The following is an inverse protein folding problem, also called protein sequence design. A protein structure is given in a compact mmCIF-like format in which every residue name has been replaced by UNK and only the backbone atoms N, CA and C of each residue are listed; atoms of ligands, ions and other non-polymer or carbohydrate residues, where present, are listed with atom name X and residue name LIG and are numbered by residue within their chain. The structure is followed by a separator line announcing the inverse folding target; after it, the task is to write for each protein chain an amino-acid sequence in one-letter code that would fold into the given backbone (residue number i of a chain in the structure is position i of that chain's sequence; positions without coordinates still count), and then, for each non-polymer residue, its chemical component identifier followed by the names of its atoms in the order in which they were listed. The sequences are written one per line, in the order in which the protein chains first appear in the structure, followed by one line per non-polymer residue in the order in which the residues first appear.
data_IF_869985094007
#
_entry.id   IF_869985094007
#
_cell.length_a   1.000
_cell.length_b   1.000
_cell.length_c   1.000
_cell.angle_alpha   90.00
_cell.angle_beta   90.00
_cell.angle_gamma   90.00
#
_symmetry.space_group_name_H-M   'P 1'
#
loop_
_entity.id
_entity.type
_entity.pdbx_description
1 polymer ?
#
# COMPACT_ATOMS: atom_id res chain seq x y z
N UNK A 1 28.68 7.40 131.23
CA UNK A 1 28.14 8.25 130.01
C UNK A 1 27.63 7.70 129.64
N UNK A 2 26.23 7.76 129.22
CA UNK A 2 25.41 6.78 128.19
C UNK A 2 25.96 7.60 126.49
N UNK A 3 26.21 6.67 125.97
CA UNK A 3 26.83 6.88 124.54
C UNK A 3 25.83 7.99 123.22
N UNK A 4 25.98 8.79 123.01
CA UNK A 4 24.75 9.32 122.00
C UNK A 4 25.18 8.92 120.67
N UNK A 5 24.26 9.37 119.83
CA UNK A 5 24.36 8.63 118.78
C UNK A 5 24.55 9.87 117.95
N UNK A 6 25.68 9.70 116.56
CA UNK A 6 26.33 10.38 115.60
C UNK A 6 25.45 11.45 114.97
N UNK A 7 25.37 12.30 114.71
CA UNK A 7 25.22 13.62 113.71
C UNK A 7 25.78 13.84 112.78
N UNK A 8 25.38 14.65 111.82
CA UNK A 8 26.32 15.62 110.93
C UNK A 8 27.13 16.40 111.48
N UNK A 9 26.35 17.15 112.42
CA UNK A 9 27.37 18.30 113.41
C UNK A 9 27.81 17.64 114.74
N UNK A 10 28.12 16.39 115.21
CA UNK A 10 28.19 16.37 116.88
C UNK A 10 28.71 14.60 116.29
N UNK A 11 30.13 14.41 117.18
CA UNK A 11 30.56 13.38 116.57
C UNK A 11 29.79 12.24 118.03
N UNK A 12 29.80 10.86 117.95
CA UNK A 12 28.89 9.66 118.35
C UNK A 12 28.73 8.54 117.88
N UNK A 13 28.21 7.76 118.72
CA UNK A 13 27.98 5.88 118.15
C UNK A 13 26.71 6.11 116.75
N UNK A 14 26.99 5.30 116.12
CA UNK A 14 26.36 4.97 114.38
C UNK A 14 25.97 3.55 114.59
N UNK A 15 25.22 2.26 114.54
CA UNK A 15 25.01 1.07 114.24
C UNK A 15 25.08 1.00 112.44
N UNK A 16 25.77 0.01 111.99
CA UNK A 16 26.04 0.12 110.99
C UNK A 16 24.60 -1.09 109.56
N UNK A 17 25.12 -0.77 108.51
CA UNK A 17 23.92 -1.71 107.96
C UNK A 17 24.52 -1.99 106.59
N UNK A 18 24.90 -2.83 105.97
CA UNK A 18 24.92 -3.54 104.71
C UNK A 18 23.65 -3.49 103.74
N UNK A 19 22.55 -3.06 103.99
CA UNK A 19 21.52 -3.51 103.17
C UNK A 19 21.46 -2.36 102.55
N UNK A 20 21.53 -2.69 100.56
CA UNK A 20 21.59 -1.57 99.61
C UNK A 20 20.30 -0.61 99.23
N UNK A 21 18.95 -1.00 99.92
CA UNK A 21 17.95 -0.30 99.80
C UNK A 21 16.94 -0.09 101.07
N UNK A 22 18.00 0.33 102.18
CA UNK A 22 17.68 0.55 103.47
C UNK A 22 16.60 1.48 103.69
N UNK A 23 15.49 1.88 104.36
CA UNK A 23 14.87 3.32 104.62
C UNK A 23 15.43 3.89 106.00
N UNK A 24 16.24 3.29 106.78
CA UNK A 24 16.23 3.85 108.17
C UNK A 24 17.25 5.08 108.46
N UNK A 25 16.52 6.11 109.10
CA UNK A 25 17.46 6.97 109.09
C UNK A 25 18.27 6.84 110.61
N UNK A 26 18.41 5.87 111.17
CA UNK A 26 18.79 6.03 112.32
C UNK A 26 20.38 4.83 112.60
N UNK A 27 20.89 4.09 110.86
CA UNK A 27 21.74 3.64 110.35
C UNK A 27 22.88 4.00 109.78
N UNK A 28 23.76 4.07 109.89
CA UNK A 28 25.00 4.47 108.51
C UNK A 28 25.35 3.25 107.78
N UNK A 29 25.17 3.76 106.29
CA UNK A 29 25.63 2.59 105.32
C UNK A 29 27.15 2.30 105.54
N UNK A 30 27.41 1.36 105.06
CA UNK A 30 28.97 0.61 105.03
C UNK A 30 29.32 0.47 103.70
N UNK A 31 30.76 0.91 103.81
CA UNK A 31 31.30 0.87 102.13
C UNK A 31 31.21 -0.01 101.40
N UNK A 32 30.62 -1.57 101.95
CA UNK A 32 30.20 -2.14 100.88
C UNK A 32 28.76 -1.97 100.56
N UNK A 33 28.06 -1.63 101.09
CA UNK A 33 26.69 -0.83 100.70
C UNK A 33 26.89 -0.07 99.72
N UNK A 34 27.19 0.63 99.76
CA UNK A 34 27.87 1.99 98.81
C UNK A 34 28.53 1.49 97.87
N UNK A 35 29.39 0.57 97.51
CA UNK A 35 29.89 -0.24 96.10
C UNK A 35 29.30 -1.24 95.39
N UNK A 36 28.16 -1.71 96.15
CA UNK A 36 27.18 -2.88 95.89
C UNK A 36 26.07 -1.70 95.08
N UNK A 37 25.44 -0.36 95.42
CA UNK A 37 24.66 0.34 95.10
C UNK A 37 25.28 1.18 93.73
N UNK A 38 26.56 1.47 93.84
CA UNK A 38 27.25 2.16 92.85
C UNK A 38 27.82 1.43 91.51
N UNK A 39 28.31 -0.40 91.73
CA UNK A 39 28.23 -1.07 90.93
C UNK A 39 27.27 -1.37 90.17
N UNK A 40 25.76 -1.38 90.90
CA UNK A 40 24.34 -1.48 90.35
C UNK A 40 23.80 -0.42 89.69
N UNK A 41 24.34 1.06 90.04
CA UNK A 41 23.63 1.67 89.42
C UNK A 41 24.50 2.46 88.07
N UNK A 42 23.74 2.90 87.38
CA UNK A 42 23.90 3.30 85.72
C UNK A 42 24.34 5.14 86.23
N UNK A 43 25.92 5.23 85.90
CA UNK A 43 26.93 5.96 86.10
C UNK A 43 26.43 6.80 85.13
N UNK A 44 26.78 8.14 85.10
CA UNK A 44 26.21 9.43 84.40
C UNK A 44 27.24 9.82 82.87
N UNK A 45 28.41 8.59 82.85
CA UNK A 45 28.76 8.33 81.51
C UNK A 45 29.97 7.24 81.34
N UNK A 46 29.71 6.45 79.97
CA UNK A 46 30.12 5.04 80.09
C UNK A 46 30.11 4.31 80.97
N UNK A 47 28.91 3.87 81.07
CA UNK A 47 28.03 2.95 81.59
C UNK A 47 27.75 1.79 80.30
N UNK A 48 27.80 0.60 80.37
CA UNK A 48 27.68 -0.68 79.51
C UNK A 48 26.44 -1.60 80.00
N UNK A 49 25.42 -1.38 79.60
CA UNK A 49 24.03 -2.31 79.95
C UNK A 49 24.41 -3.61 79.58
N UNK A 50 25.07 -4.51 80.25
CA UNK A 50 25.07 -6.24 79.50
C UNK A 50 24.00 -7.00 79.19
N UNK A 51 22.74 -6.35 79.33
CA UNK A 51 21.65 -6.97 79.37
C UNK A 51 20.42 -5.89 78.61
N UNK A 52 19.02 -6.44 78.58
CA UNK A 52 18.27 -5.79 77.55
C UNK A 52 17.77 -4.59 78.60
N UNK A 53 17.37 -3.24 77.90
CA UNK A 53 17.06 -1.81 78.33
C UNK A 53 15.35 -2.77 78.10
N UNK A 54 14.44 -2.43 79.18
CA UNK A 54 12.98 -2.63 78.85
C UNK A 54 12.53 -1.61 79.10
N UNK A 55 11.66 -0.69 78.15
CA UNK A 55 10.77 0.36 78.25
C UNK A 55 9.15 0.41 77.90
N UNK A 56 8.48 0.28 78.77
CA UNK A 56 7.05 0.39 78.87
C UNK A 56 6.44 1.37 78.35
N UNK A 57 7.01 3.13 78.00
CA UNK A 57 6.40 3.91 78.09
C UNK A 57 6.26 4.18 76.28
N UNK A 58 5.39 4.65 76.11
CA UNK A 58 4.80 4.92 74.92
C UNK A 58 5.82 5.93 74.05
N UNK A 59 6.66 6.46 74.60
CA UNK A 59 7.96 7.49 74.21
C UNK A 59 8.92 6.89 74.98
N UNK A 60 9.64 5.90 74.66
CA UNK A 60 10.63 5.05 74.79
C UNK A 60 11.92 5.78 75.18
N UNK A 61 12.52 6.42 74.21
CA UNK A 61 13.92 6.96 74.10
C UNK A 61 13.91 7.85 73.27
N UNK A 62 14.54 9.02 74.15
CA UNK A 62 14.86 10.08 73.14
C UNK A 62 16.08 10.16 73.26
N UNK A 63 16.66 10.85 72.37
CA UNK A 63 18.13 11.35 71.37
C UNK A 63 17.76 12.75 71.49
N UNK A 64 18.65 13.82 72.07
CA UNK A 64 18.25 15.39 72.15
C UNK A 64 19.60 16.14 72.37
N UNK A 65 19.13 17.22 71.75
CA UNK A 65 19.76 18.89 71.93
C UNK A 65 19.17 19.20 71.99
N UNK A 66 19.67 21.13 72.06
CA UNK A 66 18.74 21.91 72.74
C UNK A 66 17.15 22.39 71.50
N UNK A 67 17.47 22.36 70.13
CA UNK A 67 16.87 22.10 68.91
C UNK A 67 15.63 21.37 68.71
N UNK A 68 16.21 19.92 68.65
CA UNK A 68 15.40 18.97 68.06
C UNK A 68 15.67 17.59 69.36
N UNK A 69 14.54 16.76 69.57
CA UNK A 69 14.74 15.69 69.85
C UNK A 69 14.13 14.04 68.71
N UNK A 70 15.10 13.04 68.40
CA UNK A 70 14.14 12.44 68.05
C UNK A 70 13.89 10.89 69.09
N UNK A 71 12.47 10.97 69.35
CA UNK A 71 11.71 9.95 69.73
C UNK A 71 11.26 9.09 69.38
N UNK A 72 12.21 7.71 70.00
CA UNK A 72 11.70 6.42 69.50
C UNK A 72 10.39 6.11 69.80
N UNK A 73 9.00 5.75 69.63
CA UNK A 73 8.02 6.09 70.06
C UNK A 73 7.63 4.75 69.45
N UNK A 74 6.88 4.05 70.89
CA UNK A 74 6.05 2.27 70.71
C UNK A 74 4.25 2.84 70.29
N UNK A 75 3.81 3.20 69.13
CA UNK A 75 2.48 3.50 69.47
C UNK A 75 1.53 2.77 69.00
N UNK A 76 1.05 1.81 69.78
CA UNK A 76 -0.05 0.25 69.05
C UNK A 76 0.79 -0.28 68.59
N UNK A 77 0.47 -0.55 67.10
CA UNK A 77 0.94 -1.23 66.39
C UNK A 77 2.13 -1.05 64.98
N UNK A 78 2.69 0.38 65.74
CA UNK A 78 3.73 0.89 65.19
C UNK A 78 4.89 0.90 65.85
N UNK A 79 6.16 0.93 64.97
CA UNK A 79 7.46 1.57 65.69
C UNK A 79 7.43 2.82 64.79
N UNK A 80 7.83 4.29 65.52
CA UNK A 80 7.67 5.05 64.88
C UNK A 80 9.13 5.92 65.52
N UNK A 81 9.95 6.62 64.49
CA UNK A 81 10.85 7.67 64.64
C UNK A 81 10.52 9.19 64.49
N UNK A 82 10.23 9.81 65.47
CA UNK A 82 9.22 11.43 65.67
C UNK A 82 10.11 12.08 66.34
N UNK A 83 10.66 12.85 65.47
CA UNK A 83 11.42 14.29 66.00
C UNK A 83 10.19 15.53 67.16
N UNK A 84 10.58 16.31 67.71
CA UNK A 84 10.20 17.15 68.22
C UNK A 84 9.42 17.81 67.13
N UNK A 85 8.71 19.73 68.06
CA UNK A 85 9.25 20.69 67.11
C UNK A 85 10.39 21.09 67.19
N UNK A 86 11.21 22.44 67.08
CA UNK A 86 12.28 22.92 66.96
C UNK A 86 12.47 23.90 68.18
N UNK A 87 13.46 23.70 68.96
CA UNK A 87 13.53 24.53 70.43
C UNK A 87 12.86 23.56 71.49
N UNK A 88 12.64 22.25 70.89
CA UNK A 88 11.85 21.49 72.30
C UNK A 88 12.35 20.22 71.90
N UNK A 89 13.93 20.29 72.27
CA UNK A 89 14.04 19.11 72.04
C UNK A 89 14.30 17.99 73.57
N UNK A 90 14.74 18.75 74.63
CA UNK A 90 15.27 17.90 75.69
C UNK A 90 13.71 17.59 76.34
N UNK A 91 12.48 18.71 76.80
CA UNK A 91 11.50 18.22 76.92
C UNK A 91 10.68 18.33 76.20
N UNK A 92 9.98 18.44 74.59
CA UNK A 92 9.53 18.97 73.65
C UNK A 92 8.15 17.22 73.84
N UNK A 93 7.31 17.59 73.16
CA UNK A 93 6.48 16.55 72.92
C UNK A 93 6.49 15.95 71.19
N UNK A 94 6.15 14.99 71.09
CA UNK A 94 6.24 14.64 69.67
C UNK A 94 5.81 15.86 68.37
N UNK A 95 6.37 15.68 67.55
CA UNK A 95 6.22 17.03 66.15
C UNK A 95 5.26 16.18 65.69
N UNK A 96 5.00 16.90 64.39
CA UNK A 96 4.02 16.15 63.37
C UNK A 96 4.87 15.42 62.62
N UNK A 97 5.91 15.12 62.20
CA UNK A 97 6.78 14.54 61.00
C UNK A 97 6.54 12.95 61.68
N UNK A 98 6.61 12.47 60.48
CA UNK A 98 6.78 11.10 60.49
C UNK A 98 7.59 10.24 59.70
N UNK A 99 8.73 10.71 59.53
CA UNK A 99 9.98 10.21 58.52
C UNK A 99 9.70 8.64 58.55
N UNK A 100 10.14 8.22 59.83
CA UNK A 100 9.78 6.82 59.49
C UNK A 100 9.44 5.49 60.43
N UNK A 101 8.65 5.10 59.73
CA UNK A 101 7.63 3.93 60.54
C UNK A 101 7.70 2.79 60.32
N UNK A 102 7.53 1.77 60.92
CA UNK A 102 7.20 0.25 60.73
C UNK A 102 5.90 -0.11 61.53
N UNK A 103 5.16 -0.40 60.38
CA UNK A 103 4.18 -1.50 61.38
C UNK A 103 4.35 -2.58 61.85
N UNK A 104 3.92 -3.10 62.72
CA UNK A 104 5.19 -4.15 63.72
C UNK A 104 3.97 -5.31 63.90
N UNK A 105 2.48 -5.30 62.92
CA UNK A 105 2.13 -6.52 62.31
C UNK A 105 2.64 -6.91 60.99
N UNK A 106 2.85 -5.95 60.58
CA UNK A 106 3.05 -6.83 58.74
C UNK A 106 4.47 -6.24 58.37
N UNK A 107 5.51 -5.38 58.87
CA UNK A 107 6.84 -5.24 58.48
C UNK A 107 6.84 -4.48 58.05
N UNK A 108 5.96 -3.48 57.48
CA UNK A 108 6.03 -2.90 56.73
C UNK A 108 6.44 -1.31 56.70
N UNK A 109 7.53 -0.78 56.06
CA UNK A 109 7.98 0.19 56.43
C UNK A 109 7.82 1.34 55.92
N UNK A 110 6.90 2.60 56.24
CA UNK A 110 6.77 3.64 55.81
C UNK A 110 7.34 5.10 56.04
N UNK A 111 7.69 5.50 54.75
CA UNK A 111 8.64 6.61 54.79
C UNK A 111 7.76 8.28 54.57
N UNK A 112 7.05 8.90 55.77
CA UNK A 112 6.46 9.75 55.16
C UNK A 112 6.74 11.23 54.65
N UNK A 113 8.04 11.15 54.47
CA UNK A 113 8.84 13.02 54.14
C UNK A 113 9.63 12.82 53.30
N UNK A 114 9.26 12.23 52.51
CA UNK A 114 10.76 12.13 51.08
C UNK A 114 11.46 10.89 51.70
N UNK A 115 12.02 10.18 50.75
CA UNK A 115 12.80 9.30 50.47
C UNK A 115 14.60 9.84 49.83
N UNK A 116 15.82 10.51 50.59
CA UNK A 116 16.90 10.21 49.11
C UNK A 116 17.54 9.27 49.44
N UNK A 117 17.90 8.25 48.08
CA UNK A 117 18.86 7.23 48.26
C UNK A 117 20.10 7.79 47.46
N UNK A 118 20.79 7.81 47.66
CA UNK A 118 22.34 8.30 47.71
C UNK A 118 23.15 7.01 46.33
N UNK A 119 22.08 6.04 46.37
CA UNK A 119 22.95 4.81 45.55
C UNK A 119 21.75 4.45 44.21
N UNK A 120 21.70 3.30 43.71
CA UNK A 120 20.72 2.80 43.17
C UNK A 120 19.55 1.79 44.02
N UNK A 121 18.66 2.35 43.60
CA UNK A 121 17.06 1.13 44.10
C UNK A 121 17.13 -0.22 43.45
N UNK A 122 17.01 -1.26 43.62
CA UNK A 122 17.05 -2.70 43.39
C UNK A 122 15.75 -2.89 43.61
N UNK A 123 14.66 -3.48 42.63
CA UNK A 123 13.47 -3.83 42.95
C UNK A 123 12.56 -3.56 42.01
N UNK A 124 11.24 -4.48 42.15
CA UNK A 124 10.06 -4.15 41.32
C UNK A 124 9.98 -2.16 41.98
N UNK A 125 9.80 -0.91 40.87
CA UNK A 125 9.00 -0.22 40.98
C UNK A 125 7.66 0.08 40.22
N UNK A 126 6.39 -0.01 41.50
CA UNK A 126 5.51 0.29 40.96
C UNK A 126 4.87 1.46 40.55
N UNK A 127 4.56 1.61 39.52
CA UNK A 127 3.95 3.22 39.30
C UNK A 127 4.70 3.90 38.18
N UNK A 128 4.92 5.01 37.64
CA UNK A 128 5.38 6.15 36.39
C UNK A 128 6.16 6.58 37.52
N UNK A 129 7.48 6.91 37.18
CA UNK A 129 8.42 8.23 37.21
C UNK A 129 8.06 9.49 36.75
N UNK A 130 7.33 10.45 37.99
CA UNK A 130 7.07 11.95 37.19
C UNK A 130 8.38 12.12 36.63
N UNK A 131 9.37 11.83 36.77
CA UNK A 131 10.80 13.15 36.06
C UNK A 131 11.21 12.10 34.74
N UNK A 132 11.12 10.88 34.63
CA UNK A 132 12.01 10.14 33.51
C UNK A 132 11.43 10.90 32.07
N UNK A 133 12.33 11.36 31.64
CA UNK A 133 12.42 11.95 30.35
C UNK A 133 12.92 11.44 28.79
N UNK A 134 13.54 9.74 29.43
CA UNK A 134 14.27 9.20 28.79
C UNK A 134 14.50 7.58 29.32
N UNK A 135 14.21 6.73 28.08
CA UNK A 135 14.93 5.39 28.59
C UNK A 135 16.02 5.54 28.17
N UNK A 136 16.96 5.09 29.50
CA UNK A 136 18.40 4.37 29.69
C UNK A 136 19.04 4.10 28.55
N UNK A 137 18.36 3.18 28.05
CA UNK A 137 18.78 2.40 26.50
C UNK A 137 17.67 2.74 25.33
N UNK A 138 18.30 3.49 24.58
CA UNK A 138 16.79 3.95 23.57
C UNK A 138 16.82 2.38 22.90
N UNK A 139 15.81 2.32 22.41
CA UNK A 139 15.52 1.19 21.66
C UNK A 139 15.10 1.40 19.99
N UNK A 140 15.37 0.23 19.26
CA UNK A 140 14.74 0.44 17.75
C UNK A 140 13.65 0.41 17.77
N UNK A 141 12.87 1.27 17.06
CA UNK A 141 11.12 1.25 15.87
C UNK A 141 11.79 1.21 14.74
N UNK A 142 11.24 0.57 14.30
CA UNK A 142 11.11 0.47 12.58
C UNK A 142 12.57 1.35 12.60
N UNK A 143 13.76 0.54 12.65
CA UNK A 143 15.09 0.75 12.80
C UNK A 143 15.55 2.56 13.44
N UNK A 144 14.34 3.48 13.79
CA UNK A 144 14.69 4.33 14.50
C UNK A 144 15.19 4.37 15.97
N UNK A 145 16.11 5.11 16.42
CA UNK A 145 16.01 5.21 17.77
C UNK A 145 15.58 5.64 18.83
N UNK A 146 14.55 5.47 19.26
CA UNK A 146 13.99 6.22 20.45
C UNK A 146 13.96 6.09 21.72
N UNK A 147 14.26 6.85 22.50
CA UNK A 147 14.35 6.94 24.04
C UNK A 147 12.79 7.76 24.66
N UNK A 148 12.30 8.26 24.24
CA UNK A 148 10.89 9.25 24.73
C UNK A 148 11.27 10.58 25.20
N UNK A 149 12.08 11.16 24.35
CA UNK A 149 12.51 12.62 24.93
C UNK A 149 11.94 12.92 23.67
N UNK A 150 11.71 12.52 22.76
CA UNK A 150 10.98 13.85 21.57
C UNK A 150 9.72 12.52 21.13
N UNK A 151 8.75 12.86 20.31
CA UNK A 151 7.76 12.23 19.10
C UNK A 151 8.95 11.69 17.96
N UNK A 152 8.32 10.42 18.11
CA UNK A 152 8.69 9.45 17.08
C UNK A 152 8.80 9.70 15.67
N UNK A 153 9.83 10.02 14.79
CA UNK A 153 9.83 10.19 13.53
C UNK A 153 9.99 8.67 12.75
N UNK A 154 8.70 8.34 12.21
CA UNK A 154 9.25 7.35 11.45
C UNK A 154 9.52 7.43 10.22
N UNK A 155 9.86 7.08 8.88
CA UNK A 155 10.26 7.30 7.92
C UNK A 155 9.00 6.51 6.98
N UNK A 156 8.42 7.15 5.89
CA UNK A 156 6.92 6.25 5.27
C UNK A 156 5.95 6.39 6.50
N UNK A 157 5.94 6.91 7.21
CA UNK A 157 4.69 7.39 8.45
C UNK A 157 4.19 8.93 8.38
N UNK A 158 4.98 9.53 9.54
CA UNK A 158 4.97 10.85 9.78
C UNK A 158 6.11 11.99 8.92
N UNK A 159 6.84 11.15 8.72
CA UNK A 159 7.95 11.86 7.55
C UNK A 159 8.05 11.10 6.07
N UNK A 160 8.39 12.11 5.24
CA UNK A 160 8.98 11.70 3.91
C UNK A 160 9.78 9.77 3.90
N UNK A 161 9.56 8.54 3.82
CA UNK A 161 10.44 7.80 3.60
C UNK A 161 10.67 7.34 1.95
N UNK A 162 12.30 6.83 2.70
CA UNK A 162 12.72 6.15 1.75
C UNK A 162 12.40 4.79 0.90
N UNK A 163 11.16 4.23 2.20
CA UNK A 163 11.15 2.68 2.73
C UNK A 163 10.58 1.91 1.64
N UNK A 164 11.54 0.34 1.42
CA UNK A 164 10.57 -0.04 0.51
C UNK A 164 9.14 -0.78 0.55
N UNK A 165 8.32 0.27 0.36
CA UNK A 165 6.81 -0.14 -0.02
C UNK A 165 5.97 -1.44 -0.99
N UNK A 166 6.80 -2.63 -0.70
CA UNK A 166 7.04 -2.73 -1.90
C UNK A 166 5.39 -3.42 -2.40
N UNK A 167 3.86 -2.72 -1.58
CA UNK A 167 2.74 -2.36 -2.10
C UNK A 167 2.74 -1.29 -2.96
N UNK A 168 2.13 -1.07 -3.57
CA UNK A 168 1.74 0.20 -4.41
C UNK A 168 1.11 1.50 -3.40
N UNK A 169 0.93 2.81 -2.87
CA UNK A 169 0.58 3.64 -2.36
C UNK A 169 -0.65 3.59 -2.78
N UNK A 170 -1.78 3.70 -2.27
CA UNK A 170 -3.39 3.84 -1.94
C UNK A 170 -3.66 4.94 -2.88
N UNK A 171 -2.48 6.03 -3.58
CA UNK A 171 -2.85 6.71 -4.17
C UNK A 171 -2.05 6.98 -5.61
N UNK A 172 -1.17 5.85 -5.60
CA UNK A 172 -0.50 5.80 -7.02
C UNK A 172 -1.16 6.34 -8.36
N UNK A 173 -0.90 7.46 -8.87
CA UNK A 173 -1.44 7.69 -10.02
C UNK A 173 -0.41 7.98 -11.38
N UNK A 174 0.78 7.36 -11.04
CA UNK A 174 1.60 6.87 -12.19
C UNK A 174 2.53 5.94 -11.67
N UNK A 175 2.99 5.01 -12.63
CA UNK A 175 3.88 3.76 -12.78
C UNK A 175 5.50 4.55 -12.85
N UNK A 176 5.91 3.83 -12.07
CA UNK A 176 7.27 4.58 -11.72
C UNK A 176 8.04 4.48 -12.90
N UNK A 177 7.89 3.64 -13.98
CA UNK A 177 8.64 3.63 -15.10
C UNK A 177 7.36 3.23 -15.80
N UNK A 178 7.40 3.88 -16.67
CA UNK A 178 6.57 4.47 -18.08
C UNK A 178 6.36 2.91 -18.62
N UNK A 179 5.21 2.76 -19.67
CA UNK A 179 5.12 1.49 -20.57
C UNK A 179 4.58 1.72 -21.76
N UNK A 180 5.32 1.16 -22.62
CA UNK A 180 5.18 1.75 -24.42
C UNK A 180 4.16 0.48 -24.38
N UNK A 181 2.86 1.02 -24.82
CA UNK A 181 1.89 -0.07 -25.71
C UNK A 181 2.06 1.16 -27.13
N UNK A 182 2.16 -0.10 -27.71
CA UNK A 182 2.27 0.05 -29.29
C UNK A 182 2.61 1.56 -29.96
N UNK A 183 4.17 1.82 -29.25
CA UNK A 183 4.55 3.03 -29.12
C UNK A 183 4.33 3.75 -28.69
N UNK A 184 2.79 4.20 -28.34
CA UNK A 184 2.58 5.14 -27.38
C UNK A 184 3.30 5.02 -25.83
N UNK A 185 3.72 5.79 -25.05
CA UNK A 185 3.99 6.00 -23.32
C UNK A 185 3.32 6.20 -22.47
N UNK A 186 3.08 5.12 -21.78
CA UNK A 186 2.00 5.52 -20.65
C UNK A 186 2.13 4.78 -19.37
N UNK A 187 2.11 6.11 -18.55
CA UNK A 187 2.70 6.00 -17.07
C UNK A 187 1.14 5.92 -16.16
N UNK A 188 0.13 5.80 -16.82
CA UNK A 188 -0.95 5.99 -15.82
C UNK A 188 -1.80 7.39 -15.42
N UNK A 189 -0.75 8.34 -16.09
CA UNK A 189 -1.17 9.66 -15.28
C UNK A 189 -2.53 10.48 -16.04
N UNK A 190 -2.75 9.73 -17.49
CA UNK A 190 -4.12 10.62 -18.37
C UNK A 190 -4.00 8.81 -19.38
N UNK A 191 -5.53 8.76 -19.37
CA UNK A 191 -5.88 7.91 -20.41
C UNK A 191 -4.74 8.01 -21.78
N UNK A 192 -4.85 6.54 -22.30
CA UNK A 192 -4.01 6.22 -23.28
C UNK A 192 -4.69 6.10 -24.87
N UNK A 193 -4.57 7.26 -25.74
CA UNK A 193 -4.96 7.46 -27.11
C UNK A 193 -4.28 6.52 -28.30
N UNK A 194 -4.86 5.69 -28.75
CA UNK A 194 -4.26 4.71 -30.04
C UNK A 194 -5.21 5.33 -31.37
N UNK A 195 -3.72 5.17 -32.14
CA UNK A 195 -4.28 5.24 -33.56
C UNK A 195 -4.27 4.64 -34.70
N UNK A 196 -5.06 4.25 -35.34
CA UNK A 196 -4.64 3.43 -36.30
C UNK A 196 -3.07 3.04 -37.03
N UNK A 197 -2.45 4.25 -37.41
CA UNK A 197 -1.25 4.06 -37.31
C UNK A 197 -0.09 3.61 -36.31
N UNK A 198 -0.39 3.49 -35.08
CA UNK A 198 -0.07 3.42 -33.91
C UNK A 198 -0.22 1.52 -33.68
N UNK A 199 -1.20 1.18 -34.28
CA UNK A 199 -1.76 0.04 -34.08
C UNK A 199 -1.58 -0.64 -35.20
N UNK A 200 -1.17 -0.62 -36.62
CA UNK A 200 -0.77 -1.14 -38.19
C UNK A 200 -2.41 -1.80 -38.91
N UNK A 201 -3.47 -0.77 -37.84
CA UNK A 201 -4.67 -1.06 -39.12
C UNK A 201 -4.72 0.18 -40.18
N UNK A 202 -5.67 -0.23 -40.65
CA UNK A 202 -6.50 0.90 -41.55
C UNK A 202 -7.65 1.48 -41.04
N UNK A 203 -7.80 2.68 -41.42
CA UNK A 203 -8.38 3.63 -41.02
C UNK A 203 -9.91 3.45 -41.28
N UNK A 204 -10.85 3.84 -41.00
CA UNK A 204 -12.38 4.19 -41.10
C UNK A 204 -12.36 4.63 -42.52
N UNK A 205 -11.71 5.92 -42.71
CA UNK A 205 -12.11 6.16 -44.18
C UNK A 205 -11.29 5.71 -45.27
N UNK A 206 -10.87 4.44 -44.77
CA UNK A 206 -9.93 3.84 -45.88
C UNK A 206 -8.42 4.63 -45.98
N UNK A 207 -7.90 3.82 -46.51
CA UNK A 207 -6.38 3.91 -46.57
C UNK A 207 -5.74 2.57 -48.15
N UNK A 208 -4.67 3.15 -48.01
CA UNK A 208 -3.62 2.58 -49.03
C UNK A 208 -3.12 1.25 -48.69
N UNK A 209 -4.07 0.35 -49.27
CA UNK A 209 -3.44 -1.33 -49.04
C UNK A 209 -1.90 -1.27 -50.14
N UNK A 210 -0.90 -1.31 -49.32
CA UNK A 210 0.80 -1.05 -50.00
C UNK A 210 1.31 -3.25 -50.44
N UNK A 211 0.30 -3.69 -49.95
CA UNK A 211 0.33 -5.61 -50.32
C UNK A 211 -1.05 -5.66 -51.03
N UNK A 212 -0.87 -7.16 -51.42
CA UNK A 212 -1.59 -8.13 -52.17
C UNK A 212 -2.76 -8.27 -50.67
N UNK A 213 -4.45 -8.41 -51.63
CA UNK A 213 -5.18 -8.60 -51.26
C UNK A 213 -5.67 -9.59 -51.12
N UNK A 214 -5.72 -10.23 -49.98
CA UNK A 214 -6.67 -12.18 -50.33
C UNK A 214 -7.52 -11.98 -49.04
N UNK A 215 -9.20 -11.76 -50.11
CA UNK A 215 -10.38 -12.08 -48.68
C UNK A 215 -10.48 -13.37 -49.18
N UNK A 216 -10.83 -13.97 -48.16
CA UNK A 216 -11.73 -15.41 -48.37
C UNK A 216 -13.50 -15.15 -48.17
N UNK A 217 -13.41 -13.91 -48.47
CA UNK A 217 -15.28 -13.87 -48.73
C UNK A 217 -15.15 -12.88 -49.68
N UNK A 218 -16.34 -12.35 -49.69
CA UNK A 218 -16.94 -11.30 -51.02
C UNK A 218 -16.34 -10.12 -50.79
N UNK A 219 -15.54 -9.42 -51.80
CA UNK A 219 -15.22 -8.02 -51.26
C UNK A 219 -16.47 -7.14 -52.47
N UNK A 220 -16.87 -6.45 -51.52
CA UNK A 220 -18.33 -5.95 -52.29
C UNK A 220 -18.06 -4.11 -51.97
N UNK A 221 -18.64 -3.39 -53.47
CA UNK A 221 -18.00 -1.83 -53.60
C UNK A 221 -19.54 -1.72 -53.21
N UNK A 222 -20.08 -0.78 -52.75
CA UNK A 222 -21.39 0.11 -52.96
C UNK A 222 -21.15 1.65 -53.73
N UNK A 223 -20.14 1.68 -54.49
CA UNK A 223 -19.68 2.97 -55.62
C UNK A 223 -19.85 2.23 -56.82
N UNK A 224 -20.91 3.44 -57.70
CA UNK A 224 -21.01 2.62 -59.34
C UNK A 224 -19.53 2.30 -59.53
N UNK A 225 -18.81 2.95 -59.77
CA UNK A 225 -17.31 2.73 -59.68
C UNK A 225 -16.86 2.14 -59.03
N UNK A 226 -16.54 -0.01 -58.98
CA UNK A 226 -16.68 -0.80 -57.66
C UNK A 226 -15.19 -1.25 -57.59
N UNK A 227 -15.08 -1.68 -58.72
CA UNK A 227 -13.58 -2.42 -58.96
C UNK A 227 -12.54 -2.17 -59.92
N UNK A 228 -11.11 -1.30 -59.76
CA UNK A 228 -10.59 -0.52 -60.66
C UNK A 228 -9.27 -1.23 -60.45
N UNK A 229 -9.14 -1.45 -62.05
CA UNK A 229 -7.23 -1.79 -61.93
C UNK A 229 -6.76 -0.31 -63.04
N UNK A 230 -5.86 0.37 -62.24
CA UNK A 230 -4.89 1.47 -62.35
C UNK A 230 -3.78 1.36 -62.93
N UNK A 231 -3.18 0.88 -64.31
CA UNK A 231 -1.88 0.70 -64.16
C UNK A 231 -1.24 1.61 -65.60
N UNK A 232 -0.31 2.31 -65.70
CA UNK A 232 0.09 3.24 -67.04
C UNK A 232 -0.98 4.25 -67.18
N UNK A 233 -1.37 4.70 -68.27
CA UNK A 233 -1.62 5.54 -68.79
C UNK A 233 -3.36 5.48 -68.51
N UNK A 234 -4.25 4.05 -68.58
CA UNK A 234 -5.46 4.15 -68.39
C UNK A 234 -5.88 3.23 -67.15
N UNK A 235 -6.87 3.34 -66.84
CA UNK A 235 -8.29 2.71 -65.89
C UNK A 235 -9.09 1.80 -66.23
N UNK A 236 -9.00 0.56 -66.21
CA UNK A 236 -10.28 -0.24 -66.41
C UNK A 236 -10.93 -0.53 -65.00
N UNK A 237 -12.12 -0.42 -65.60
CA UNK A 237 -13.12 -0.32 -64.23
C UNK A 237 -14.63 -0.97 -64.57
N UNK A 238 -14.90 -1.90 -63.78
CA UNK A 238 -16.19 -2.34 -63.62
C UNK A 238 -17.19 -1.35 -62.85
N UNK A 239 -18.38 -0.90 -63.77
CA UNK A 239 -19.10 -0.25 -62.86
C UNK A 239 -20.60 -0.69 -63.24
N UNK A 240 -21.43 -0.43 -62.17
CA UNK A 240 -22.99 -0.40 -62.39
C UNK A 240 -23.54 0.85 -61.99
N UNK A 241 -24.48 1.33 -63.06
CA UNK A 241 -25.17 2.65 -62.26
C UNK A 241 -26.62 2.54 -62.08
N UNK A 242 -26.52 1.24 -61.79
CA UNK A 242 -28.05 1.14 -61.46
C UNK A 242 -29.11 0.22 -62.24
N UNK A 243 -28.45 0.46 -63.41
CA UNK A 243 -29.73 0.13 -65.00
C UNK A 243 -28.83 -1.23 -65.45
N UNK A 244 -27.15 -0.47 -66.04
CA UNK A 244 -26.51 -1.96 -66.25
C UNK A 244 -25.02 -1.81 -65.39
N UNK A 245 -24.68 -3.12 -65.85
CA UNK A 245 -23.46 -3.24 -65.48
C UNK A 245 -22.30 -2.96 -66.72
N UNK A 246 -21.01 -2.09 -66.31
CA UNK A 246 -20.18 -2.32 -67.67
C UNK A 246 -18.92 -2.16 -67.14
N UNK A 247 -17.77 -2.85 -68.05
CA UNK A 247 -16.72 -2.43 -68.19
C UNK A 247 -16.27 -1.29 -69.05
N UNK A 248 -15.52 -0.80 -68.28
CA UNK A 248 -15.42 1.10 -68.39
C UNK A 248 -13.94 1.27 -68.75
N UNK A 249 -13.39 2.32 -69.73
CA UNK A 249 -12.14 2.59 -70.04
C UNK A 249 -12.23 4.07 -69.58
N UNK A 250 -10.88 4.31 -68.71
CA UNK A 250 -10.20 6.20 -68.88
C UNK A 250 -10.25 6.43 -69.91
N UNK A 251 -10.00 8.04 -70.25
CA UNK A 251 -9.00 8.69 -71.00
C UNK A 251 -7.39 8.23 -70.71
N UNK A 252 -6.75 8.33 -71.60
CA UNK A 252 -5.06 8.32 -72.09
C UNK A 252 -5.08 9.39 -70.91
N UNK A 253 -3.75 8.85 -69.87
CA UNK A 253 -3.15 9.53 -69.13
C UNK A 253 -3.79 9.88 -67.60
N UNK A 254 -5.25 9.66 -67.70
CA UNK A 254 -6.29 9.85 -66.24
C UNK A 254 -6.52 8.38 -65.49
N UNK A 255 -5.88 7.29 -65.34
CA UNK A 255 -5.85 6.42 -65.29
C UNK A 255 -7.17 5.75 -63.80
N UNK A 256 -7.12 7.17 -62.65
CA UNK A 256 -8.19 7.18 -62.09
C UNK A 256 -9.03 7.70 -62.33
N UNK A 257 -9.38 8.55 -63.09
CA UNK A 257 -10.86 9.25 -63.76
C UNK A 257 -11.96 8.80 -64.19
N UNK A 258 -13.29 9.46 -65.13
CA UNK A 258 -14.15 8.98 -65.25
C UNK A 258 -13.95 7.58 -66.40
N UNK A 259 -14.94 7.51 -66.37
CA UNK A 259 -15.03 6.75 -67.79
C UNK A 259 -14.86 7.35 -69.25
N UNK A 260 -14.17 7.38 -70.18
CA UNK A 260 -14.57 7.80 -71.07
C UNK A 260 -15.89 6.96 -72.45
N UNK A 261 -15.81 7.37 -73.50
CA UNK A 261 -16.54 7.53 -74.72
C UNK A 261 -17.23 5.80 -74.82
N UNK A 262 -16.38 5.03 -74.60
CA UNK A 262 -15.76 3.79 -75.02
C UNK A 262 -16.74 2.98 -74.45
N UNK A 263 -17.80 1.60 -75.00
CA UNK A 263 -18.67 0.88 -74.07
C UNK A 263 -18.08 -0.68 -74.87
N UNK A 264 -16.75 -0.96 -74.39
CA UNK A 264 -16.72 -2.40 -74.64
C UNK A 264 -17.85 -3.64 -74.19
N UNK A 265 -18.06 -3.36 -73.02
CA UNK A 265 -19.15 -4.50 -72.46
C UNK A 265 -19.57 -3.93 -71.84
N UNK A 266 -21.09 -4.30 -71.64
CA UNK A 266 -22.18 -3.99 -70.74
C UNK A 266 -23.31 -5.11 -70.92
N UNK A 267 -23.56 -5.20 -69.70
CA UNK A 267 -24.78 -6.25 -69.15
C UNK A 267 -25.83 -5.22 -68.56
N UNK A 268 -27.21 -5.92 -69.19
CA UNK A 268 -28.14 -5.40 -68.31
C UNK A 268 -28.52 -5.74 -66.90
N UNK A 269 -28.35 -4.81 -66.02
CA UNK A 269 -28.87 -5.43 -64.54
C UNK A 269 -30.53 -6.32 -64.59
N UNK A 270 -31.57 -5.72 -65.41
CA UNK A 270 -32.72 -6.38 -65.79
C UNK A 270 -32.50 -7.45 -66.58
N UNK A 271 -32.21 -7.70 -67.11
CA UNK A 271 -32.44 -8.92 -68.47
C UNK A 271 -31.16 -10.08 -68.51
N UNK A 272 -29.85 -9.27 -67.85
CA UNK A 272 -28.88 -10.14 -68.49
C UNK A 272 -28.13 -10.05 -69.87
N UNK A 273 -28.73 -9.27 -70.93
CA UNK A 273 -28.18 -9.24 -71.96
C UNK A 273 -26.68 -8.58 -72.22
N UNK A 274 -26.17 -8.93 -73.21
CA UNK A 274 -24.57 -8.65 -73.34
C UNK A 274 -24.63 -8.00 -74.89
N UNK A 275 -23.96 -6.72 -74.15
CA UNK A 275 -24.46 -5.71 -75.68
C UNK A 275 -22.22 -5.49 -75.48
N UNK A 276 -21.98 -5.61 -76.55
CA UNK A 276 -20.86 -5.13 -77.23
C UNK A 276 -20.90 -4.28 -78.02
N UNK A 277 -20.69 -2.68 -77.85
CA UNK A 277 -20.76 -1.36 -78.39
C UNK A 277 -19.28 -1.35 -79.28
N UNK A 278 -18.51 -2.00 -79.27
CA UNK A 278 -16.53 -2.10 -79.56
C UNK A 278 -16.74 -3.20 -80.58
N UNK A 279 -15.69 -2.94 -81.78
CA UNK A 279 -15.57 -4.14 -82.28
C UNK A 279 -15.15 -5.10 -81.89
N UNK A 280 -16.17 -6.74 -82.14
CA UNK A 280 -15.75 -7.83 -81.00
C UNK A 280 -15.33 -8.26 -82.72
N UNK A 281 -13.55 -8.88 -82.01
CA UNK A 281 -12.87 -9.72 -82.56
C UNK A 281 -12.87 -11.29 -82.46
N UNK A 282 -14.16 -11.98 -83.28
CA UNK A 282 -13.95 -13.30 -82.74
C UNK A 282 -13.11 -14.32 -83.84
N UNK A 283 -12.01 -15.02 -83.27
CA UNK A 283 -11.33 -15.63 -83.97
C UNK A 283 -11.68 -17.27 -83.94
N UNK A 284 -12.00 -17.42 -83.09
CA UNK A 284 -12.51 -19.01 -82.75
C UNK A 284 -13.81 -19.52 -83.63
N UNK A 285 -14.12 -17.96 -84.47
CA UNK A 285 -15.76 -17.93 -84.86
C UNK A 285 -16.93 -17.45 -83.96
N UNK A 286 -18.31 -17.77 -84.64
CA UNK A 286 -19.33 -17.29 -83.63
C UNK A 286 -20.60 -18.59 -83.94
N UNK A 287 -20.72 -19.31 -82.47
CA UNK A 287 -21.17 -21.13 -82.75
C UNK A 287 -23.19 -20.45 -82.27
N UNK A 288 -23.99 -20.72 -82.62
CA UNK A 288 -25.46 -20.23 -82.20
C UNK A 288 -26.21 -19.95 -83.44
N UNK A 289 -27.33 -19.74 -83.06
CA UNK A 289 -28.61 -18.84 -84.37
C UNK A 289 -28.30 -17.68 -84.47
N UNK A 290 -27.47 -17.19 -85.08
CA UNK A 290 -26.81 -15.38 -85.76
C UNK A 290 -28.43 -15.06 -86.62
N UNK A 291 -29.07 -14.01 -86.08
CA UNK A 291 -30.37 -13.21 -86.58
C UNK A 291 -29.75 -12.15 -87.35
N UNK A 292 -30.01 -12.04 -88.95
CA UNK A 292 -29.41 -11.11 -89.91
C UNK A 292 -28.48 -11.65 -90.66
N UNK A 293 -28.47 -11.30 -92.24
CA UNK A 293 -27.37 -11.63 -92.69
C UNK A 293 -25.92 -10.88 -92.67
N UNK A 294 -25.09 -12.13 -92.95
CA UNK A 294 -23.55 -11.58 -93.00
C UNK A 294 -23.23 -10.74 -94.27
N UNK A 295 -22.81 -9.94 -93.97
CA UNK A 295 -22.53 -8.39 -95.33
C UNK A 295 -21.64 -9.17 -96.40
N UNK A 296 -21.05 -10.02 -95.97
CA UNK A 296 -19.79 -10.16 -96.46
C UNK A 296 -19.91 -12.11 -96.99
N UNK A 297 -20.62 -12.52 -96.47
CA UNK A 297 -21.38 -14.08 -96.63
C UNK A 297 -21.57 -14.29 -97.95
N UNK A 298 -20.11 -14.79 -99.33
CA UNK A 298 -20.42 -14.92 -100.51
C UNK A 298 -20.30 -16.21 -100.91
N UNK A 299 -20.29 -17.15 -100.07
CA UNK A 299 -20.61 -19.01 -99.93
C UNK A 299 -21.56 -19.66 -99.07
N UNK A 300 -22.02 -20.55 -98.89
CA UNK A 300 -22.24 -21.58 -97.91
C UNK A 300 -21.14 -22.25 -97.82
N UNK A 301 -20.54 -22.37 -96.09
CA UNK A 301 -19.22 -23.10 -95.61
C UNK A 301 -19.61 -24.98 -96.73
N UNK A 302 -20.86 -25.54 -96.53
CA UNK A 302 -21.49 -26.50 -96.84
C UNK A 302 -22.31 -26.27 -97.91
N UNK A 303 -22.09 -26.44 -98.96
CA UNK A 303 -22.97 -26.63 -100.08
C UNK A 303 -24.08 -27.64 -100.02
N UNK A 304 -25.17 -27.12 -100.12
CA UNK A 304 -26.38 -27.70 -100.20
C UNK A 304 -26.89 -28.52 -101.54
N UNK A 305 -27.60 -29.39 -101.95
CA UNK A 305 -28.33 -30.15 -103.01
C UNK A 305 -29.63 -29.56 -103.31
N UNK A 306 -29.81 -28.82 -103.97
CA UNK A 306 -31.06 -28.52 -104.52
C UNK A 306 -31.82 -29.41 -106.01
N UNK A 307 -32.77 -29.55 -105.70
CA UNK A 307 -33.34 -30.78 -106.93
C UNK A 307 -31.86 -31.66 -107.63
N UNK A 308 -31.41 -32.03 -107.22
CA UNK A 308 -29.81 -32.51 -107.87
C UNK A 308 -28.73 -31.60 -107.57
N UNK A 309 -28.79 -30.72 -107.94
CA UNK A 309 -28.18 -29.39 -108.02
C UNK A 309 -26.87 -29.23 -107.03
N UNK A 310 -25.73 -28.79 -106.82
CA UNK A 310 -25.14 -28.57 -106.18
C UNK A 310 -25.13 -27.09 -105.64
N UNK A 311 -25.56 -26.39 -104.77
CA UNK A 311 -25.74 -25.19 -104.72
C UNK A 311 -24.60 -24.41 -103.12
N UNK A 312 -23.91 -23.67 -103.61
CA UNK A 312 -23.31 -23.02 -102.44
C UNK A 312 -23.51 -21.07 -102.24
N UNK A 313 -24.40 -20.69 -103.12
CA UNK A 313 -24.63 -19.72 -103.00
C UNK A 313 -23.54 -18.55 -103.38
N UNK A 314 -22.60 -18.89 -104.29
CA UNK A 314 -21.60 -17.73 -105.21
C UNK A 314 -22.58 -17.49 -106.96
N UNK A 315 -23.31 -18.05 -106.98
CA UNK A 315 -23.95 -18.34 -108.53
C UNK A 315 -25.32 -18.04 -108.52
N UNK A 316 -26.10 -17.61 -109.06
CA UNK A 316 -27.71 -17.87 -109.15
C UNK A 316 -27.99 -19.65 -109.27
N UNK A 317 -29.35 -20.04 -109.10
CA UNK A 317 -29.66 -21.91 -109.28
C UNK A 317 -30.28 -21.92 -110.49
N UNK A 318 -29.61 -22.75 -111.53
CA UNK A 318 -31.13 -22.58 -112.35
C UNK A 318 -31.79 -24.05 -111.78
N UNK A 319 -32.52 -23.83 -111.58
CA UNK A 319 -34.04 -24.74 -111.08
C UNK A 319 -34.13 -25.99 -112.32
N UNK A 320 -34.39 -25.57 -113.49
CA UNK A 320 -34.11 -27.07 -114.63
C UNK A 320 -33.05 -26.79 -115.73
N UNK A 321 -32.73 -27.99 -116.22
CA UNK A 321 -31.83 -27.97 -116.87
C UNK A 321 -31.94 -27.48 -118.59
N UNK A 322 -31.60 -26.64 -118.61
CA UNK A 322 -31.22 -26.18 -120.03
C UNK A 322 -31.87 -26.69 -121.16
N UNK A 323 -32.92 -26.87 -121.51
CA UNK A 323 -33.89 -27.84 -122.63
C UNK A 323 -34.65 -29.22 -122.43
N UNK A 324 -34.77 -29.45 -121.11
CA UNK A 324 -35.41 -30.40 -120.15
C UNK A 324 -37.08 -30.35 -120.70
N UNK A 325 -38.19 -30.39 -120.99
CA UNK A 325 -39.58 -30.39 -120.67
C UNK A 325 -40.04 -29.88 -119.23
N UNK A 326 -40.48 -29.32 -118.80
CA UNK A 326 -41.43 -29.13 -118.12
C UNK A 326 -42.72 -29.93 -117.69
N UNK A 327 -42.55 -31.53 -116.52
CA UNK A 327 -43.36 -32.10 -116.51
C UNK A 327 -44.91 -31.18 -116.00
N UNK A 328 -45.63 -30.82 -117.17
CA UNK A 328 -47.05 -30.09 -116.56
C UNK A 328 -47.98 -31.26 -115.99
N UNK A 329 -48.65 -31.06 -114.97
CA UNK A 329 -49.70 -31.76 -114.26
C UNK A 329 -50.57 -32.37 -114.90
N UNK A 330 -50.79 -33.75 -114.97
CA UNK A 330 -52.39 -34.45 -115.53
C UNK A 330 -53.14 -34.04 -115.37
#
# INVERSE_FOLDING_TARGET
MALEDASTTKKGIVQLSSATNSTSEKLAATPKAVKTVKDSSVQKTGDTMGGQLKISTINALRIFNQAFGLIFRRSEDHLHLIPTNEGEGENGDIGSLRPFSINLRSGLVSIGNGLKVGGSVTGNLTGNADTATKIKTARKIGGVAFDGSADINLPGVNATGNQNTTGNAATATKLQAARTINGVSFDGSANITLTPSNIGALALTGGTLSGGLTAAGEVISRSANGLRIAYGNYGFFIRNDGSNTYFMLTDSGNSLGTHNSLRPFIISNHTGNVTIATKLNASGGITGSLSGNASTATKLQTARTINGVKFDGSANIEAFPPGVPLPWPS
#
